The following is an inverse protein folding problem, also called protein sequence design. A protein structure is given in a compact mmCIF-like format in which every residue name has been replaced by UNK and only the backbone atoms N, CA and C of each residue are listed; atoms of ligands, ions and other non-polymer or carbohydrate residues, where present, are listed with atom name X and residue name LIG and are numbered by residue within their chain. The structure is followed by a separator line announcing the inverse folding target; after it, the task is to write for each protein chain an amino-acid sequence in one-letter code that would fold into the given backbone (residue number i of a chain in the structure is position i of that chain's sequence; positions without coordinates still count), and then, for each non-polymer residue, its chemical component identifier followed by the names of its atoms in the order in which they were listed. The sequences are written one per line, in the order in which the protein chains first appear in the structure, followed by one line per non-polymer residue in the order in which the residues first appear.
data_IF_349536760469
#
_entry.id   IF_349536760469
#
_cell.length_a   1.000
_cell.length_b   1.000
_cell.length_c   1.000
_cell.angle_alpha   90.00
_cell.angle_beta   90.00
_cell.angle_gamma   90.00
#
_symmetry.space_group_name_H-M   'P 1'
#
loop_
_entity.id
_entity.type
_entity.pdbx_description
1 polymer ?
#
# COMPACT_ATOMS: atom_id res chain seq x y z
N UNK A 1 -10.87 -6.80 36.51
CA UNK A 1 -9.46 -6.29 36.76
C UNK A 1 -8.66 -7.14 35.66
N UNK A 2 -8.61 -7.05 34.47
CA UNK A 2 -7.83 -8.01 33.63
C UNK A 2 -6.31 -6.96 33.35
N UNK A 3 -5.52 -7.49 33.59
CA UNK A 3 -4.26 -7.17 33.47
C UNK A 3 -4.06 -6.88 32.29
N UNK A 4 -3.10 -5.34 31.62
CA UNK A 4 -2.75 -5.69 30.56
C UNK A 4 -1.49 -6.82 29.50
N UNK A 5 -2.17 -7.76 28.76
CA UNK A 5 -0.55 -8.45 28.68
C UNK A 5 0.15 -7.60 28.07
N UNK A 6 1.37 -7.87 28.60
CA UNK A 6 2.42 -6.58 27.75
C UNK A 6 2.65 -7.60 25.95
N UNK A 7 2.29 -7.11 25.01
CA UNK A 7 2.36 -6.87 23.83
C UNK A 7 4.01 -6.96 23.94
N UNK A 8 4.19 -8.23 23.82
CA UNK A 8 5.63 -8.66 23.61
C UNK A 8 5.69 -7.70 21.57
N UNK A 9 6.53 -6.93 21.84
CA UNK A 9 7.45 -6.38 20.31
C UNK A 9 7.92 -7.59 19.89
N UNK A 10 7.21 -8.16 18.81
CA UNK A 10 7.77 -9.27 18.68
C UNK A 10 8.60 -8.19 17.24
N UNK A 11 9.90 -7.96 17.36
CA UNK A 11 10.67 -7.32 16.25
C UNK A 11 10.61 -9.02 15.39
N UNK A 12 10.18 -9.05 14.94
CA UNK A 12 10.16 -9.79 13.67
C UNK A 12 11.06 -9.15 12.88
N UNK A 13 12.72 -9.10 13.30
CA UNK A 13 13.84 -8.99 12.22
C UNK A 13 13.59 -9.06 10.63
N UNK A 14 14.09 -7.64 10.52
CA UNK A 14 14.17 -8.26 8.80
C UNK A 14 14.44 -9.18 8.65
N UNK A 15 13.76 -10.45 7.14
CA UNK A 15 14.22 -11.48 6.90
C UNK A 15 15.32 -10.83 5.87
N UNK A 16 16.58 -10.98 5.88
CA UNK A 16 17.27 -10.27 5.28
C UNK A 16 17.67 -11.59 3.80
N UNK A 17 17.27 -13.07 3.62
CA UNK A 17 17.42 -13.52 2.36
C UNK A 17 16.26 -12.98 1.54
N UNK A 18 15.45 -12.93 1.74
CA UNK A 18 14.16 -12.29 1.19
C UNK A 18 14.70 -10.18 0.48
N UNK A 19 15.08 -9.54 1.06
CA UNK A 19 15.88 -8.60 1.36
C UNK A 19 16.59 -8.43 -0.03
N UNK A 20 17.44 -9.40 0.37
CA UNK A 20 19.05 -9.66 -0.79
C UNK A 20 18.48 -10.19 -2.14
N UNK A 21 17.63 -11.19 -2.04
CA UNK A 21 16.71 -11.26 -3.16
C UNK A 21 16.44 -9.88 -3.74
N UNK A 22 15.60 -8.98 -3.23
CA UNK A 22 14.86 -8.28 -3.71
C UNK A 22 16.15 -7.17 -4.50
N UNK A 23 16.81 -7.04 -3.64
CA UNK A 23 18.32 -6.14 -3.92
C UNK A 23 18.79 -6.75 -5.19
N UNK A 24 19.01 -7.98 -5.26
CA UNK A 24 19.78 -8.43 -6.40
C UNK A 24 19.00 -8.74 -7.70
N UNK A 25 17.94 -8.73 -7.51
CA UNK A 25 16.65 -8.43 -8.83
C UNK A 25 17.33 -6.80 -9.35
N UNK A 26 17.24 -5.50 -8.67
CA UNK A 26 17.64 -4.52 -9.07
C UNK A 26 18.97 -4.33 -9.50
N UNK A 27 19.66 -4.79 -9.00
CA UNK A 27 21.10 -4.91 -9.34
C UNK A 27 21.50 -5.68 -10.87
N UNK A 28 20.52 -6.82 -10.79
CA UNK A 28 20.68 -7.64 -11.83
C UNK A 28 20.44 -6.80 -12.93
N UNK A 29 19.00 -6.34 -13.11
CA UNK A 29 19.03 -5.32 -13.66
C UNK A 29 19.80 -4.38 -14.09
N UNK A 30 20.24 -3.91 -13.14
CA UNK A 30 20.82 -2.51 -13.13
C UNK A 30 22.81 -3.48 -13.88
N UNK A 31 23.30 -4.25 -13.71
CA UNK A 31 23.92 -4.82 -14.15
C UNK A 31 23.97 -5.85 -15.91
N UNK A 32 23.39 -6.70 -15.98
CA UNK A 32 22.93 -7.26 -16.85
C UNK A 32 22.37 -6.68 -18.21
N UNK A 33 21.95 -5.63 -18.47
CA UNK A 33 21.30 -4.52 -19.40
C UNK A 33 22.15 -3.32 -19.34
N UNK A 34 22.94 -3.45 -20.43
CA UNK A 34 24.14 -2.09 -20.68
C UNK A 34 22.79 -0.70 -20.78
N UNK A 35 23.49 0.14 -20.49
CA UNK A 35 22.61 1.44 -20.69
C UNK A 35 22.40 1.40 -22.07
N UNK A 36 20.83 1.25 -22.69
CA UNK A 36 20.83 1.66 -24.25
C UNK A 36 21.14 3.26 -24.27
N UNK A 37 21.87 3.22 -25.52
CA UNK A 37 22.16 4.84 -26.18
C UNK A 37 21.22 5.75 -26.25
N UNK A 38 21.10 6.77 -25.66
CA UNK A 38 20.61 7.85 -25.39
C UNK A 38 19.59 7.72 -24.35
N UNK A 39 19.64 7.12 -23.10
CA UNK A 39 19.05 7.30 -21.98
C UNK A 39 19.90 7.41 -20.64
N UNK A 40 19.65 8.78 -19.90
CA UNK A 40 20.16 9.13 -18.92
C UNK A 40 20.29 8.21 -17.69
N UNK A 41 21.69 8.48 -17.62
CA UNK A 41 22.58 7.21 -16.31
C UNK A 41 21.36 7.23 -15.42
N UNK A 42 21.41 8.98 -14.78
CA UNK A 42 20.09 8.72 -13.62
C UNK A 42 18.87 8.25 -13.82
N UNK A 43 18.34 7.91 -14.79
CA UNK A 43 16.73 7.51 -15.06
C UNK A 43 17.39 6.28 -15.22
N UNK A 44 17.89 5.54 -15.38
CA UNK A 44 18.25 4.41 -15.47
C UNK A 44 18.67 3.33 -14.35
N UNK A 45 19.43 4.03 -13.37
CA UNK A 45 19.26 4.12 -12.05
C UNK A 45 18.11 4.22 -10.80
N UNK A 46 17.15 5.20 -11.59
CA UNK A 46 15.70 4.38 -11.04
C UNK A 46 15.05 3.81 -11.34
N UNK A 47 14.69 3.65 -12.46
CA UNK A 47 14.68 2.37 -13.12
C UNK A 47 14.41 0.94 -12.28
N UNK A 48 16.27 0.89 -12.02
CA UNK A 48 16.60 0.19 -11.17
C UNK A 48 16.30 -0.33 -9.50
N UNK A 49 15.94 1.02 -8.85
CA UNK A 49 15.77 1.07 -7.74
C UNK A 49 13.82 0.86 -7.62
N UNK A 50 13.41 0.57 -8.99
CA UNK A 50 11.79 0.89 -8.91
C UNK A 50 11.32 -0.75 -8.96
N UNK A 51 12.02 -1.50 -10.12
CA UNK A 51 12.33 -2.50 -10.07
C UNK A 51 12.20 -3.66 -8.58
N UNK A 52 13.32 -3.18 -8.23
CA UNK A 52 13.82 -3.25 -6.36
C UNK A 52 12.48 -3.42 -5.91
N UNK A 53 11.65 -2.09 -5.91
CA UNK A 53 10.85 -1.44 -5.26
C UNK A 53 9.46 -2.43 -5.10
N UNK A 54 9.40 -2.38 -6.77
CA UNK A 54 8.49 -3.80 -7.14
C UNK A 54 8.43 -5.52 -6.54
N UNK A 55 9.48 -5.86 -6.49
CA UNK A 55 10.13 -6.46 -6.47
C UNK A 55 10.02 -7.32 -5.53
N UNK A 56 10.70 -6.25 -4.14
CA UNK A 56 10.14 -6.32 -2.42
C UNK A 56 8.47 -5.72 -2.30
N UNK A 57 7.47 -5.79 -2.72
CA UNK A 57 6.32 -5.64 -2.78
C UNK A 57 5.79 -7.29 -2.89
N UNK A 58 6.23 -7.81 -3.66
CA UNK A 58 5.57 -9.43 -3.86
C UNK A 58 6.45 -10.01 -3.04
N UNK A 59 7.80 -9.50 -2.77
CA UNK A 59 8.48 -10.78 -1.93
C UNK A 59 8.02 -10.70 -0.17
N UNK A 60 7.47 -9.01 -0.11
CA UNK A 60 7.25 -8.95 1.09
C UNK A 60 8.71 -9.24 2.21
N UNK A 61 10.09 -9.14 2.15
CA UNK A 61 10.90 -9.14 3.31
C UNK A 61 10.93 -8.55 4.26
N UNK A 62 9.75 -6.77 4.32
CA UNK A 62 9.56 -6.51 5.15
C UNK A 62 8.49 -5.74 5.26
N UNK A 63 7.48 -5.22 6.30
CA UNK A 63 6.53 -4.61 6.29
C UNK A 63 6.78 -3.32 5.40
N UNK A 64 5.65 -3.17 4.25
CA UNK A 64 5.30 -2.59 3.06
C UNK A 64 5.83 -0.72 3.39
N UNK A 65 5.11 -0.14 4.59
CA UNK A 65 5.98 1.07 4.39
C UNK A 65 7.45 1.27 4.63
N UNK A 66 7.64 -0.06 5.67
CA UNK A 66 9.12 0.29 6.20
C UNK A 66 10.31 -0.15 4.88
N UNK A 67 9.65 -0.88 3.74
CA UNK A 67 10.27 -1.36 2.62
C UNK A 67 10.38 0.13 1.41
N UNK A 68 9.25 0.64 1.47
CA UNK A 68 8.22 2.00 0.49
C UNK A 68 10.09 3.08 1.32
N UNK A 69 9.75 3.09 2.39
CA UNK A 69 10.78 4.12 3.19
C UNK A 69 12.15 3.74 2.33
N UNK A 70 12.59 2.42 2.41
CA UNK A 70 13.97 2.26 2.43
C UNK A 70 14.16 2.33 1.29
N UNK A 71 13.62 2.02 -0.27
CA UNK A 71 13.66 2.48 -1.35
C UNK A 71 14.01 4.17 -2.03
N UNK A 72 12.74 4.99 -1.31
CA UNK A 72 12.88 6.01 -1.49
C UNK A 72 14.33 6.60 -0.66
N UNK A 73 14.63 6.47 0.36
CA UNK A 73 15.69 6.87 1.17
C UNK A 73 17.16 6.43 0.04
N UNK A 74 17.02 5.07 -0.43
CA UNK A 74 18.29 5.09 -1.22
C UNK A 74 18.05 5.55 -2.75
N UNK A 75 16.81 5.79 -3.34
CA UNK A 75 17.39 6.81 -4.18
C UNK A 75 17.22 8.37 -4.06
N UNK A 76 16.78 8.97 -2.77
CA UNK A 76 17.65 10.47 -2.61
C UNK A 76 18.76 10.16 -2.21
N UNK A 77 19.99 8.95 -1.63
CA UNK A 77 21.31 9.12 -1.14
C UNK A 77 21.90 8.57 -2.83
N UNK A 78 21.25 7.74 -3.45
CA UNK A 78 21.59 7.94 -5.29
C UNK A 78 21.91 9.18 -5.55
N UNK A 79 21.11 10.43 -5.33
CA UNK A 79 21.39 11.37 -5.73
C UNK A 79 20.25 11.31 -7.18
N UNK A 80 19.40 9.75 -7.38
CA UNK A 80 18.67 9.94 -8.37
C UNK A 80 17.43 11.03 -8.66
N UNK A 81 17.10 10.94 -7.63
CA UNK A 81 15.85 11.77 -6.80
C UNK A 81 16.16 13.04 -5.76
N UNK A 82 15.67 14.51 -6.26
CA UNK A 82 15.97 15.48 -5.09
C UNK A 82 14.90 15.17 -3.69
N UNK A 83 15.62 15.83 -2.86
CA UNK A 83 14.49 15.85 -1.49
C UNK A 83 13.72 16.28 -2.03
N UNK A 84 13.39 17.18 -2.53
CA UNK A 84 11.68 17.70 -3.05
C UNK A 84 11.03 17.07 -3.45
N UNK A 85 11.64 16.22 -4.75
CA UNK A 85 10.41 15.25 -5.50
C UNK A 85 10.42 13.99 -4.88
N UNK A 86 11.10 13.97 -3.89
CA UNK A 86 11.42 12.00 -3.45
C UNK A 86 10.06 12.51 -1.88
N UNK A 87 9.45 13.75 -1.39
CA UNK A 87 8.54 14.17 -0.81
C UNK A 87 7.89 14.36 -1.09
N UNK A 88 7.29 15.34 -2.33
CA UNK A 88 6.26 15.61 -3.33
C UNK A 88 4.85 14.44 -3.30
N UNK A 89 5.15 13.41 -3.10
CA UNK A 89 4.53 11.94 -3.29
C UNK A 89 3.41 12.17 -2.20
N UNK A 90 3.78 12.27 -1.01
CA UNK A 90 3.45 12.50 0.39
C UNK A 90 2.56 13.80 0.42
N UNK A 91 2.97 14.50 -0.18
CA UNK A 91 1.77 16.21 0.25
C UNK A 91 0.74 15.72 -1.13
N UNK A 92 0.46 14.76 -1.68
CA UNK A 92 -0.59 14.95 -2.76
C UNK A 92 -1.75 14.77 -2.18
N UNK A 93 -2.62 15.50 -3.17
CA UNK A 93 -4.18 15.36 -2.66
C UNK A 93 -5.00 14.15 -2.74
N UNK A 94 -4.80 13.44 -3.65
CA UNK A 94 -5.32 11.83 -3.55
C UNK A 94 -4.74 11.37 -2.73
N UNK A 95 -3.48 11.18 -2.18
CA UNK A 95 -3.28 10.29 -0.74
C UNK A 95 -3.95 10.67 0.48
N UNK A 96 -4.13 12.27 0.72
CA UNK A 96 -4.84 12.73 1.73
C UNK A 96 -6.20 12.66 1.44
N UNK A 97 -7.15 12.27 0.43
CA UNK A 97 -8.38 12.02 -0.02
C UNK A 97 -8.65 10.43 0.96
N UNK A 98 -7.48 9.73 0.07
CA UNK A 98 -7.50 8.12 0.43
C UNK A 98 -7.62 8.05 2.50
N UNK A 99 -6.79 9.26 2.74
CA UNK A 99 -6.31 8.70 4.49
C UNK A 99 -7.89 9.69 5.11
N UNK A 100 -8.63 10.93 4.46
CA UNK A 100 -9.80 11.31 5.12
C UNK A 100 -10.06 10.08 5.08
N UNK A 101 -10.75 9.63 4.09
CA UNK A 101 -11.70 8.31 3.76
C UNK A 101 -11.98 7.32 4.96
N UNK A 102 -10.25 6.74 4.91
CA UNK A 102 -10.03 5.76 5.84
C UNK A 102 -10.41 6.38 7.45
N UNK A 103 -10.27 7.41 7.75
CA UNK A 103 -10.56 8.14 8.59
C UNK A 103 -11.59 8.18 8.93
N UNK A 104 -12.70 8.86 8.15
CA UNK A 104 -14.15 8.31 8.03
C UNK A 104 -14.74 7.41 8.38
N UNK A 105 -14.32 6.33 7.34
CA UNK A 105 -14.82 5.10 7.78
C UNK A 105 -14.17 4.26 9.25
N UNK A 106 -13.41 4.23 9.39
CA UNK A 106 -12.79 4.13 11.17
C UNK A 106 -13.85 5.12 11.95
N UNK A 107 -14.31 6.24 11.97
CA UNK A 107 -15.13 7.10 12.80
C UNK A 107 -16.96 6.44 12.69
N UNK A 108 -16.89 5.55 11.78
CA UNK A 108 -18.37 5.02 11.11
C UNK A 108 -18.65 3.71 12.03
N UNK A 109 -17.10 3.07 11.96
CA UNK A 109 -17.16 1.69 12.66
C UNK A 109 -17.10 1.70 14.09
N UNK A 110 -16.04 2.84 14.62
CA UNK A 110 -16.09 3.39 16.15
C UNK A 110 -17.11 3.66 17.01
N UNK A 111 -18.07 4.34 15.85
CA UNK A 111 -19.52 5.30 16.63
C UNK A 111 -20.20 3.84 16.58
N UNK A 112 -20.41 2.83 15.70
CA UNK A 112 -21.19 1.50 15.58
C UNK A 112 -22.40 1.88 14.82
N UNK A 113 -22.41 3.39 14.34
CA UNK A 113 -23.33 3.44 13.32
C UNK A 113 -23.34 2.65 11.65
N UNK A 114 -22.29 2.41 11.91
CA UNK A 114 -22.61 1.03 10.68
C UNK A 114 -23.01 -0.13 10.86
N UNK A 115 -22.37 -0.84 12.38
CA UNK A 115 -23.49 -1.66 12.80
C UNK A 115 -25.16 -1.58 12.76
N UNK A 116 -25.37 -0.57 13.19
CA UNK A 116 -26.96 -0.15 13.30
C UNK A 116 -27.70 0.27 11.42
N UNK A 117 -26.73 0.64 11.01
CA UNK A 117 -27.36 0.44 9.39
C UNK A 117 -27.59 -0.74 9.21
N UNK A 118 -26.35 -1.44 9.18
CA UNK A 118 -26.55 -2.36 8.47
C UNK A 118 -27.40 -3.63 9.33
N UNK A 119 -28.01 -3.53 10.22
CA UNK A 119 -28.78 -4.04 11.46
C UNK A 119 -30.36 -3.87 10.63
N UNK A 120 -30.43 -2.67 10.25
CA UNK A 120 -31.94 -2.26 9.64
C UNK A 120 -32.08 -2.37 8.40
N UNK A 121 -31.06 -2.71 7.53
CA UNK A 121 -30.86 -3.04 6.04
C UNK A 121 -30.98 -4.75 6.05
N UNK A 122 -30.36 -5.69 6.82
CA UNK A 122 -30.81 -6.99 7.71
C UNK A 122 -32.41 -7.53 7.96
N UNK A 123 -32.82 -6.19 8.38
CA UNK A 123 -33.93 -6.41 8.96
C UNK A 123 -35.34 -6.17 7.27
N UNK A 124 -34.76 -5.17 6.66
CA UNK A 124 -35.52 -5.06 5.52
C UNK A 124 -35.54 -5.97 4.53
N UNK A 125 -34.32 -6.67 3.97
CA UNK A 125 -33.62 -7.49 2.82
C UNK A 125 -33.27 -9.03 3.48
N UNK A 126 -32.98 -9.24 4.58
CA UNK A 126 -32.09 -10.16 5.01
C UNK A 126 -33.26 -11.57 5.12
N UNK A 127 -34.32 -11.39 4.92
CA UNK A 127 -35.26 -12.88 5.24
C UNK A 127 -34.85 -13.84 4.09
N UNK A 128 -34.45 -13.33 3.07
CA UNK A 128 -33.71 -14.47 2.03
C UNK A 128 -32.65 -13.77 0.98
N UNK A 129 -31.45 -14.61 0.72
CA UNK A 129 -30.38 -14.31 -0.02
C UNK A 129 -30.50 -13.59 -0.97
N UNK A 130 -31.61 -14.09 -1.94
CA UNK A 130 -32.04 -13.30 -2.97
C UNK A 130 -32.29 -11.90 -2.81
N UNK A 131 -32.83 -11.53 -1.76
CA UNK A 131 -33.39 -9.82 -1.52
C UNK A 131 -31.30 -9.31 -1.04
N UNK A 132 -30.46 -9.85 -0.15
CA UNK A 132 -28.99 -9.71 0.06
C UNK A 132 -28.48 -9.17 -1.26
N UNK A 133 -28.47 -10.07 -2.50
CA UNK A 133 -28.27 -10.61 -3.55
C UNK A 133 -28.55 -9.35 -4.20
N UNK A 134 -29.74 -8.88 -4.71
CA UNK A 134 -30.21 -8.06 -5.34
C UNK A 134 -30.09 -6.64 -4.73
N UNK A 135 -29.98 -6.44 -3.59
CA UNK A 135 -29.34 -4.85 -2.88
C UNK A 135 -27.81 -4.63 -3.68
N UNK A 136 -26.83 -6.05 -4.01
CA UNK A 136 -25.39 -5.81 -3.54
C UNK A 136 -25.26 -5.84 -5.55
N UNK A 137 -26.05 -6.47 -6.39
CA UNK A 137 -26.17 -5.90 -7.71
C UNK A 137 -26.77 -4.61 -7.86
N UNK A 138 -27.95 -4.10 -7.33
CA UNK A 138 -28.27 -2.49 -7.90
C UNK A 138 -27.35 -1.08 -7.30
N UNK A 139 -26.51 -1.61 -5.98
CA UNK A 139 -25.01 -1.00 -5.36
C UNK A 139 -24.39 -0.78 -6.96
N UNK A 140 -23.63 -1.94 -7.53
CA UNK A 140 -23.22 -2.04 -8.49
C UNK A 140 -23.68 -1.50 -9.70
N UNK A 141 -24.02 -1.61 -9.85
CA UNK A 141 -25.31 -0.82 -10.99
C UNK A 141 -25.37 0.44 -10.82
N UNK A 142 -25.72 1.18 -9.70
CA UNK A 142 -25.33 2.47 -9.69
C UNK A 142 -24.01 3.30 -9.94
N UNK A 143 -23.03 2.22 -9.09
CA UNK A 143 -21.41 2.65 -9.45
C UNK A 143 -21.38 2.73 -10.67
N UNK A 144 -21.55 1.10 -11.71
CA UNK A 144 -21.26 1.54 -13.09
C UNK A 144 -21.76 2.87 -13.57
N UNK A 145 -23.34 3.01 -13.29
CA UNK A 145 -24.33 4.37 -14.09
C UNK A 145 -23.23 5.73 -13.64
N UNK A 146 -22.45 6.30 -13.03
CA UNK A 146 -21.69 7.51 -12.68
C UNK A 146 -20.33 6.97 -13.55
#
# INVERSE_FOLDING_TARGET
SQSPAARRWAWRGAKPVPAAIAIGIGLAVHLLLPVPVGVDPQAWQLLAIFCTCVAGLIVEPLPVPVWAFLCLTMAVVSKTLTWQVALSGFTNDVIWLITVSFFFARGIVQSGLGVRIAQSFVAAFGKSTLGLSYCLTTAEAFTASS
#
